data_IF_633037378546
#
_entry.id   IF_633037378546
#
_cell.length_a   1.000
_cell.length_b   1.000
_cell.length_c   1.000
_cell.angle_alpha   90.00
_cell.angle_beta   90.00
_cell.angle_gamma   90.00
#
_symmetry.space_group_name_H-M   'P 1'
#
loop_
_entity.id
_entity.type
_entity.pdbx_description
1 polymer ?
#
# COMPACT_ATOMS: atom_id res chain seq x y z
N UNK A 1 -44.49 37.44 31.00
CA UNK A 1 -44.39 36.23 31.54
C UNK A 1 -43.38 35.03 31.36
N UNK A 2 -42.04 35.21 32.15
CA UNK A 2 -41.01 34.13 31.92
C UNK A 2 -41.36 32.75 31.94
N UNK A 3 -41.07 32.06 30.65
CA UNK A 3 -41.02 30.76 30.18
C UNK A 3 -40.40 30.34 31.64
N UNK A 4 -41.71 28.66 31.82
CA UNK A 4 -41.09 27.99 33.28
C UNK A 4 -39.83 27.44 32.82
N UNK A 5 -39.13 27.70 33.82
CA UNK A 5 -37.54 26.52 33.16
C UNK A 5 -37.98 24.45 33.46
N UNK A 6 -37.31 24.22 32.48
CA UNK A 6 -38.16 23.05 32.45
C UNK A 6 -37.04 22.08 33.83
N UNK A 7 -37.35 21.57 34.67
CA UNK A 7 -36.37 20.96 35.74
C UNK A 7 -36.43 19.79 35.21
N UNK A 8 -35.13 19.15 34.88
CA UNK A 8 -34.61 17.64 35.31
C UNK A 8 -34.97 16.81 36.28
N UNK A 9 -36.28 16.07 36.17
CA UNK A 9 -36.39 15.48 37.53
C UNK A 9 -35.77 13.83 37.33
N UNK A 10 -34.08 13.68 37.57
CA UNK A 10 -33.91 12.37 37.65
C UNK A 10 -34.96 11.03 38.26
N UNK A 11 -35.25 10.45 36.93
CA UNK A 11 -35.58 9.61 37.75
C UNK A 11 -35.18 8.07 37.78
N UNK A 12 -34.95 7.43 38.85
CA UNK A 12 -34.49 6.21 39.56
C UNK A 12 -35.12 5.17 39.42
N UNK A 13 -35.03 4.20 38.45
CA UNK A 13 -35.76 3.08 38.03
C UNK A 13 -35.85 1.88 38.97
N UNK A 14 -36.78 1.48 40.20
CA UNK A 14 -36.81 0.26 40.79
C UNK A 14 -37.14 -1.09 39.79
N UNK A 15 -36.52 -1.99 39.87
CA UNK A 15 -36.66 -2.95 38.67
C UNK A 15 -38.11 -4.33 39.17
N UNK A 16 -38.71 -3.67 40.25
CA UNK A 16 -39.29 -4.34 41.20
C UNK A 16 -41.03 -3.62 41.15
N UNK A 17 -41.15 -2.60 40.66
CA UNK A 17 -42.32 -2.00 40.76
C UNK A 17 -42.94 -2.04 39.45
N UNK A 18 -44.34 -2.56 39.51
CA UNK A 18 -45.40 -2.46 38.28
C UNK A 18 -46.12 -1.33 38.66
N UNK A 19 -45.70 -0.02 39.00
CA UNK A 19 -46.65 0.85 39.51
C UNK A 19 -45.89 2.00 38.38
N UNK A 20 -46.74 2.69 37.93
CA UNK A 20 -46.54 3.93 37.10
C UNK A 20 -45.88 5.36 37.77
N UNK A 21 -44.98 5.89 37.85
CA UNK A 21 -44.52 7.02 38.38
C UNK A 21 -45.98 7.75 38.21
N UNK A 22 -46.67 8.43 38.70
CA UNK A 22 -47.58 9.38 38.70
C UNK A 22 -47.20 10.58 38.50
N UNK A 23 -46.56 11.37 37.71
CA UNK A 23 -46.32 12.62 36.88
C UNK A 23 -45.61 12.81 35.79
N UNK A 24 -45.17 11.79 35.37
CA UNK A 24 -44.61 11.51 33.86
C UNK A 24 -45.80 11.44 32.77
N UNK A 25 -46.19 12.34 31.75
CA UNK A 25 -46.80 11.76 30.97
C UNK A 25 -47.27 10.54 30.08
N UNK A 26 -45.85 9.77 30.29
CA UNK A 26 -45.78 8.61 29.70
C UNK A 26 -45.68 6.97 30.81
N UNK A 27 -46.29 6.21 30.09
CA UNK A 27 -46.44 5.39 30.45
C UNK A 27 -45.48 4.12 30.51
N UNK A 28 -45.64 3.26 31.47
CA UNK A 28 -44.41 1.67 31.09
C UNK A 28 -44.23 1.21 29.48
N UNK A 29 -45.41 1.13 28.84
CA UNK A 29 -46.06 0.73 27.65
C UNK A 29 -45.02 1.65 26.53
N UNK A 30 -45.10 3.42 26.73
CA UNK A 30 -44.33 4.23 26.38
C UNK A 30 -42.62 4.00 26.17
N UNK A 31 -42.46 3.86 27.38
CA UNK A 31 -40.67 3.12 27.49
C UNK A 31 -40.50 1.90 26.57
N UNK A 32 -41.15 1.33 26.92
CA UNK A 32 -40.87 -0.18 25.98
C UNK A 32 -41.22 0.42 24.31
N UNK A 33 -42.21 0.96 24.07
CA UNK A 33 -42.02 1.02 22.96
C UNK A 33 -40.74 2.02 21.86
N UNK A 34 -40.42 3.05 23.11
CA UNK A 34 -39.21 3.86 23.27
C UNK A 34 -38.07 3.09 22.67
N UNK A 35 -37.44 1.83 23.89
CA UNK A 35 -36.67 1.40 23.85
C UNK A 35 -36.35 0.11 22.21
N UNK A 36 -37.75 0.08 22.20
CA UNK A 36 -37.78 -1.31 21.05
C UNK A 36 -37.34 -0.12 19.52
N UNK A 37 -38.34 0.91 19.25
CA UNK A 37 -37.47 1.96 18.01
C UNK A 37 -36.37 2.27 18.13
N UNK A 38 -35.62 2.49 19.41
CA UNK A 38 -34.38 2.84 18.89
C UNK A 38 -33.45 1.59 18.79
N UNK A 39 -33.21 0.35 19.07
CA UNK A 39 -32.81 -1.04 18.94
C UNK A 39 -32.95 -0.93 17.52
N UNK A 40 -34.56 -1.12 16.94
CA UNK A 40 -34.72 -1.94 15.64
C UNK A 40 -34.24 -0.45 14.97
N UNK A 41 -34.14 0.69 14.86
CA UNK A 41 -33.48 1.92 14.14
C UNK A 41 -31.95 1.52 14.03
N UNK A 42 -31.46 1.28 15.54
CA UNK A 42 -29.40 0.83 15.25
C UNK A 42 -29.40 -0.50 14.18
N UNK A 43 -30.28 -1.01 14.70
CA UNK A 43 -29.87 -2.98 13.85
C UNK A 43 -30.07 -2.69 12.17
N UNK A 44 -31.14 -2.07 12.20
CA UNK A 44 -31.36 -1.55 10.39
C UNK A 44 -30.32 -0.67 9.98
N UNK A 45 -29.78 0.42 10.69
CA UNK A 45 -28.31 1.20 9.86
C UNK A 45 -27.18 0.60 9.87
N UNK A 46 -27.19 -0.05 10.89
CA UNK A 46 -25.93 -1.00 10.93
C UNK A 46 -26.12 -2.26 9.92
N UNK A 47 -27.46 -3.06 9.36
CA UNK A 47 -27.42 -3.71 8.29
C UNK A 47 -27.04 -2.73 7.02
N UNK A 48 -27.19 -1.67 6.91
CA UNK A 48 -27.02 -0.95 5.61
C UNK A 48 -26.14 -0.64 5.47
N UNK A 49 -25.05 -0.34 6.22
CA UNK A 49 -23.48 -0.36 6.81
C UNK A 49 -22.76 -1.69 6.22
N UNK A 50 -23.47 -2.60 6.58
CA UNK A 50 -22.58 -4.19 6.48
C UNK A 50 -22.82 -3.95 4.68
N UNK A 51 -24.12 -4.10 4.27
CA UNK A 51 -24.41 -4.49 2.72
C UNK A 51 -23.60 -3.94 2.04
N UNK A 52 -23.41 -1.79 2.51
CA UNK A 52 -22.74 -1.78 1.68
C UNK A 52 -21.54 -1.78 1.65
N UNK A 53 -20.63 -1.87 2.60
CA UNK A 53 -19.10 -2.39 3.13
C UNK A 53 -19.10 -3.92 2.46
N UNK A 54 -20.00 -5.17 2.16
CA UNK A 54 -19.81 -5.87 0.92
C UNK A 54 -19.83 -6.09 0.14
N UNK A 55 -20.57 -4.86 -1.00
CA UNK A 55 -20.23 -4.46 -2.18
C UNK A 55 -18.98 -3.93 -2.22
N UNK A 56 -18.41 -2.90 -1.71
CA UNK A 56 -17.14 -2.47 -1.53
C UNK A 56 -16.26 -3.26 -1.70
N UNK A 57 -16.45 -4.20 -0.84
CA UNK A 57 -14.90 -5.66 -0.89
C UNK A 57 -14.71 -6.17 -1.73
N UNK A 58 -16.42 -6.95 -2.11
CA UNK A 58 -16.65 -7.79 -3.38
C UNK A 58 -15.98 -6.63 -4.78
N UNK A 59 -15.96 -5.34 -5.00
CA UNK A 59 -15.58 -4.45 -5.96
C UNK A 59 -13.84 -4.96 -5.78
N UNK A 60 -13.52 -4.32 -4.57
CA UNK A 60 -12.37 -4.25 -4.66
C UNK A 60 -11.84 -5.93 -4.30
N UNK A 61 -12.03 -6.91 -4.43
CA UNK A 61 -11.94 -8.20 -4.79
C UNK A 61 -11.39 -8.28 -6.46
N UNK A 62 -12.42 -7.95 -7.27
CA UNK A 62 -12.89 -8.08 -8.79
C UNK A 62 -11.37 -6.61 -9.07
N UNK A 63 -10.82 -6.01 -8.61
CA UNK A 63 -10.23 -4.99 -9.09
C UNK A 63 -8.80 -6.06 -9.03
N UNK A 64 -8.34 -6.31 -7.73
CA UNK A 64 -7.07 -7.22 -7.30
C UNK A 64 -7.03 -8.47 -8.17
N UNK A 65 -8.01 -8.65 -8.60
CA UNK A 65 -8.05 -9.78 -9.65
C UNK A 65 -7.69 -9.90 -10.96
N UNK A 66 -8.35 -8.20 -11.33
CA UNK A 66 -7.75 -7.58 -12.64
C UNK A 66 -6.29 -6.95 -12.38
N UNK A 67 -5.24 -6.51 -11.73
CA UNK A 67 -4.61 -5.88 -11.83
C UNK A 67 -3.11 -7.08 -11.47
N UNK A 68 -3.86 -8.32 -10.84
CA UNK A 68 -2.74 -9.37 -10.84
C UNK A 68 -2.69 -9.97 -12.30
N UNK A 69 -3.75 -10.15 -13.23
CA UNK A 69 -4.06 -10.26 -13.90
C UNK A 69 -3.19 -9.68 -15.48
N UNK A 70 -3.40 -8.49 -14.80
CA UNK A 70 -2.46 -7.62 -15.89
C UNK A 70 -1.02 -7.55 -15.40
N UNK A 71 -0.48 -7.80 -14.51
CA UNK A 71 0.79 -7.66 -13.35
C UNK A 71 1.50 -9.26 -14.45
N UNK A 72 0.78 -10.18 -14.40
CA UNK A 72 1.08 -11.36 -14.87
C UNK A 72 1.56 -11.13 -16.15
N UNK A 73 0.61 -10.55 -17.51
CA UNK A 73 0.69 -10.19 -18.37
C UNK A 73 2.16 -9.42 -18.59
N UNK A 74 2.29 -8.36 -18.13
CA UNK A 74 3.55 -7.54 -18.04
C UNK A 74 4.52 -8.37 -17.93
N UNK A 75 4.59 -9.23 -16.45
CA UNK A 75 6.26 -10.58 -16.10
C UNK A 75 6.29 -11.01 -17.59
N UNK A 76 5.23 -11.56 -18.13
CA UNK A 76 5.62 -13.11 -19.32
C UNK A 76 5.40 -12.24 -20.17
N UNK A 77 5.33 -10.68 -20.74
CA UNK A 77 5.98 -9.98 -21.72
C UNK A 77 7.16 -9.72 -21.49
N UNK A 78 7.82 -9.26 -20.18
CA UNK A 78 8.87 -9.28 -20.11
C UNK A 78 9.95 -10.13 -20.18
N UNK A 79 9.53 -11.72 -20.17
CA UNK A 79 10.64 -12.25 -19.98
C UNK A 79 10.88 -12.92 -21.28
N UNK A 80 9.67 -12.77 -21.69
CA UNK A 80 9.88 -12.85 -23.77
C UNK A 80 10.55 -11.67 -24.19
N UNK A 81 10.77 -10.38 -23.65
CA UNK A 81 11.79 -9.77 -24.11
C UNK A 81 13.52 -9.92 -23.73
N UNK A 82 13.35 -10.76 -22.38
CA UNK A 82 14.71 -10.49 -21.88
C UNK A 82 15.38 -11.81 -22.96
N UNK A 83 14.36 -13.26 -23.26
CA UNK A 83 14.52 -14.29 -24.19
C UNK A 83 15.11 -13.86 -25.53
N UNK A 84 14.27 -12.69 -26.34
CA UNK A 84 14.70 -12.12 -27.32
C UNK A 84 16.02 -11.13 -27.14
N UNK A 85 16.33 -10.53 -26.14
CA UNK A 85 17.53 -10.03 -26.28
C UNK A 85 18.36 -11.42 -26.28
N UNK A 86 18.26 -12.07 -25.24
CA UNK A 86 19.56 -13.17 -24.87
C UNK A 86 19.85 -13.50 -26.13
N UNK A 87 18.59 -14.24 -27.16
CA UNK A 87 18.66 -14.90 -27.84
C UNK A 87 19.56 -13.92 -29.30
N UNK A 88 19.46 -12.84 -29.57
CA UNK A 88 19.72 -12.08 -30.56
C UNK A 88 21.43 -11.83 -29.68
N UNK A 89 21.49 -11.89 -28.34
CA UNK A 89 23.39 -11.44 -28.11
C UNK A 89 23.76 -12.66 -27.94
N UNK A 90 23.86 -14.05 -28.91
CA UNK A 90 24.69 -14.99 -29.21
C UNK A 90 25.84 -14.31 -29.88
N UNK A 91 26.23 -13.62 -28.96
CA UNK A 91 28.16 -13.46 -29.37
C UNK A 91 28.49 -12.87 -28.23
N UNK A 92 29.27 -13.48 -27.25
CA UNK A 92 29.80 -12.46 -26.30
C UNK A 92 30.95 -11.58 -27.18
N UNK A 93 31.04 -10.24 -27.51
CA UNK A 93 32.41 -9.96 -27.64
C UNK A 93 32.77 -9.84 -26.90
N UNK A 94 34.00 -10.14 -26.38
CA UNK A 94 34.90 -9.83 -24.78
C UNK A 94 35.27 -8.76 -25.20
N UNK A 95 35.23 -7.63 -25.77
CA UNK A 95 34.93 -6.02 -25.87
C UNK A 95 33.86 -5.45 -24.73
N UNK A 96 32.36 -6.01 -25.16
CA UNK A 96 31.40 -5.37 -24.12
C UNK A 96 31.72 -6.06 -23.12
N UNK A 97 31.94 -6.67 -22.73
CA UNK A 97 32.28 -7.77 -21.01
C UNK A 97 33.34 -6.42 -20.41
N UNK A 98 34.09 -6.49 -21.25
CA UNK A 98 35.49 -5.55 -20.03
C UNK A 98 34.94 -4.02 -20.62
N UNK A 99 34.31 -3.30 -21.47
CA UNK A 99 33.51 -2.47 -21.41
C UNK A 99 32.40 -2.10 -20.27
N UNK A 100 31.90 -3.10 -19.74
CA UNK A 100 30.95 -2.96 -18.48
C UNK A 100 31.81 -3.02 -17.12
N UNK A 101 32.86 -3.81 -17.18
CA UNK A 101 33.68 -4.34 -15.66
C UNK A 101 34.24 -2.72 -16.25
N UNK A 102 35.12 -1.79 -16.92
CA UNK A 102 35.88 -0.58 -17.33
C UNK A 102 34.62 0.27 -16.00
N UNK A 103 33.23 0.47 -16.66
CA UNK A 103 31.75 0.87 -16.43
C UNK A 103 31.65 0.85 -14.79
N UNK A 104 31.45 -0.41 -13.94
CA UNK A 104 31.75 -0.63 -12.93
C UNK A 104 32.84 -0.29 -11.76
N UNK A 105 33.80 -0.76 -11.98
CA UNK A 105 35.06 0.04 -11.73
C UNK A 105 35.00 1.56 -11.85
N UNK A 106 34.64 2.19 -12.85
CA UNK A 106 34.30 3.69 -12.58
C UNK A 106 33.47 4.36 -11.56
N UNK A 107 32.67 3.65 -11.24
CA UNK A 107 31.06 3.55 -10.62
C UNK A 107 31.64 3.29 -9.08
N UNK A 108 32.56 2.41 -9.07
CA UNK A 108 33.31 1.89 -7.47
C UNK A 108 34.11 3.46 -7.39
N UNK A 109 35.13 3.49 -8.23
CA UNK A 109 36.36 4.60 -8.00
C UNK A 109 35.20 5.91 -7.69
N UNK A 110 34.46 5.98 -8.01
CA UNK A 110 33.42 7.61 -7.59
C UNK A 110 32.74 7.06 -6.37
N UNK A 111 32.48 6.09 -5.88
CA UNK A 111 31.84 6.01 -5.13
C UNK A 111 32.80 6.65 -4.24
N UNK A 112 33.90 5.32 -3.79
CA UNK A 112 35.01 4.99 -2.98
C UNK A 112 35.44 6.86 -2.39
N UNK A 113 35.88 7.27 -3.52
CA UNK A 113 36.22 9.01 -3.54
C UNK A 113 34.84 10.20 -2.50
N UNK A 114 33.83 9.71 -2.88
CA UNK A 114 32.75 9.94 -2.27
C UNK A 114 32.62 9.49 -0.57
N UNK A 115 33.25 8.02 -0.47
CA UNK A 115 32.63 7.10 0.62
C UNK A 115 31.16 6.66 0.54
N UNK A 116 30.68 6.48 0.05
CA UNK A 116 29.48 5.97 -0.15
C UNK A 116 29.60 4.76 -1.20
N UNK A 117 28.45 3.93 -0.93
CA UNK A 117 27.51 3.16 -1.55
C UNK A 117 27.82 2.94 -3.15
N UNK A 118 28.16 2.29 -4.03
CA UNK A 118 28.19 2.60 -5.51
C UNK A 118 26.76 2.47 -5.82
N UNK A 119 25.82 2.07 -5.76
CA UNK A 119 24.15 2.50 -5.69
C UNK A 119 24.15 3.66 -5.60
N UNK A 120 24.26 4.18 -4.40
CA UNK A 120 23.91 5.46 -3.96
C UNK A 120 24.80 6.45 -4.91
N UNK A 121 25.52 6.19 -5.56
CA UNK A 121 26.68 7.45 -6.56
C UNK A 121 25.70 8.36 -7.31
N UNK A 122 24.71 8.35 -7.67
CA UNK A 122 23.77 9.10 -8.21
C UNK A 122 23.29 10.52 -7.29
N UNK A 123 22.84 9.88 -5.98
CA UNK A 123 22.85 11.41 -5.00
C UNK A 123 24.28 12.23 -4.56
N UNK A 124 25.50 11.82 -5.10
CA UNK A 124 26.20 12.26 -4.29
C UNK A 124 27.55 12.82 -5.57
N UNK A 125 26.52 12.73 -6.83
CA UNK A 125 27.30 12.83 -8.06
C UNK A 125 26.13 14.28 -8.58
N UNK A 126 24.89 14.23 -7.80
CA UNK A 126 24.16 14.96 -8.73
C UNK A 126 23.44 14.54 -10.05
N UNK A 127 23.53 13.70 -10.67
CA UNK A 127 23.50 12.91 -11.80
C UNK A 127 23.19 11.78 -11.98
N UNK A 128 22.31 10.78 -12.88
CA UNK A 128 22.07 9.71 -13.00
C UNK A 128 23.23 9.17 -13.64
N UNK A 129 24.38 8.95 -13.02
CA UNK A 129 25.77 8.21 -13.27
C UNK A 129 25.43 6.98 -13.34
N UNK A 130 24.33 6.23 -12.85
CA UNK A 130 24.17 4.68 -13.43
C UNK A 130 23.70 4.24 -14.80
N UNK A 131 23.07 5.08 -15.11
CA UNK A 131 22.43 5.08 -16.02
C UNK A 131 23.19 5.81 -17.67
N UNK A 132 24.25 6.65 -17.11
CA UNK A 132 25.18 6.66 -18.03
C UNK A 132 26.09 6.02 -18.47
N UNK A 133 25.98 4.93 -17.56
CA UNK A 133 27.20 4.25 -17.66
C UNK A 133 26.54 2.44 -18.54
N UNK A 134 25.26 2.34 -17.98
CA UNK A 134 24.70 1.56 -18.79
C UNK A 134 23.92 1.93 -20.31
N UNK A 135 24.02 3.47 -20.62
CA UNK A 135 23.77 3.64 -21.86
C UNK A 135 25.13 3.10 -22.57
N UNK A 136 26.36 3.77 -21.86
CA UNK A 136 27.67 3.70 -22.61
C UNK A 136 27.76 2.25 -23.04
N UNK A 137 27.47 1.52 -22.32
CA UNK A 137 27.64 -0.03 -22.30
C UNK A 137 26.62 -0.58 -23.06
N UNK A 138 25.56 -0.31 -23.28
CA UNK A 138 24.62 -0.48 -24.38
C UNK A 138 23.47 -1.66 -23.01
N UNK A 139 23.55 -1.43 -21.99
CA UNK A 139 22.96 -2.96 -21.38
C UNK A 139 21.92 -2.25 -20.63
N UNK A 140 21.27 -2.99 -19.56
CA UNK A 140 19.80 -2.68 -19.20
C UNK A 140 20.77 -1.93 -18.01
N UNK A 141 19.80 -1.05 -17.02
CA UNK A 141 20.37 -0.24 -15.50
C UNK A 141 20.65 -1.45 -14.98
N UNK A 142 19.32 -2.08 -14.52
CA UNK A 142 18.82 -3.61 -13.91
C UNK A 142 20.04 -4.40 -13.76
N UNK A 143 20.72 -4.44 -14.72
CA UNK A 143 22.24 -5.60 -15.52
C UNK A 143 23.07 -4.90 -14.65
N UNK A 144 23.33 -3.56 -14.33
CA UNK A 144 24.30 -2.96 -13.89
C UNK A 144 24.33 -2.81 -12.50
N UNK A 145 23.26 -2.70 -12.08
CA UNK A 145 23.00 -2.42 -10.61
C UNK A 145 23.16 -3.90 -9.89
N UNK A 146 23.07 -4.80 -10.63
CA UNK A 146 23.29 -6.57 -10.21
C UNK A 146 24.35 -6.78 -9.77
N UNK A 147 25.51 -6.27 -11.16
CA UNK A 147 26.74 -6.44 -11.20
C UNK A 147 27.14 -5.76 -9.98
N UNK A 148 27.28 -4.25 -9.96
CA UNK A 148 27.66 -3.45 -8.83
C UNK A 148 27.01 -4.20 -7.11
N UNK A 149 26.16 -5.06 -7.08
CA UNK A 149 25.79 -5.39 -5.94
C UNK A 149 26.75 -6.68 -5.81
N UNK A 150 26.82 -7.34 -6.42
CA UNK A 150 27.96 -8.34 -6.73
C UNK A 150 29.14 -8.63 -6.05
N UNK A 151 29.42 -7.17 -7.00
CA UNK A 151 30.90 -6.78 -6.72
C UNK A 151 31.43 -6.28 -5.11
N UNK A 152 30.01 -5.03 -4.66
CA UNK A 152 29.96 -4.73 -3.07
C UNK A 152 30.11 -6.02 -2.42
N UNK A 153 29.27 -7.18 -2.44
CA UNK A 153 29.26 -8.51 -1.65
C UNK A 153 30.80 -9.44 -1.58
N UNK A 154 31.72 -8.89 -2.92
CA UNK A 154 33.06 -9.29 -2.51
C UNK A 154 33.97 -8.72 -2.52
N UNK A 155 34.31 -7.12 -1.74
CA UNK A 155 34.97 -6.14 -1.11
C UNK A 155 34.37 -6.71 0.59
N UNK A 156 33.24 -7.18 1.18
CA UNK A 156 32.91 -7.42 2.68
C UNK A 156 34.03 -8.61 3.25
N UNK A 157 34.77 -9.11 2.76
CA UNK A 157 35.68 -10.61 3.60
C UNK A 157 36.54 -9.86 4.01
#
# INVERSE_FOLDING_TARGET
MRKPKKELISAVCHPRSKRIIRKSKYTYGDALDFFARVLTNRSTGLKSIIDVTEVEIRELKLHIEKLQADLYHKESYREKLLEEIKSNNNYPDLDIEKAIDDSVNSIIKIANRFDCNPLDVNDFTGSDTINFHAKKCNIPVIELEQRLEQENSKEGI
#
